data_IF_937461296354
#
_entry.id   IF_937461296354
#
_cell.length_a   1.000
_cell.length_b   1.000
_cell.length_c   1.000
_cell.angle_alpha   90.00
_cell.angle_beta   90.00
_cell.angle_gamma   90.00
#
_symmetry.space_group_name_H-M   'P 1'
#
loop_
_entity.id
_entity.type
_entity.pdbx_description
1 polymer ?
#
# COMPACT_ATOMS: atom_id res chain seq x y z
N UNK A 1 15.45 11.84 0.93
CA UNK A 1 15.20 10.21 1.03
C UNK A 1 14.17 9.93 -0.50
N UNK A 2 14.37 8.80 -1.23
CA UNK A 2 13.84 8.95 -2.36
C UNK A 2 12.64 7.58 -2.25
N UNK A 3 11.30 7.56 -2.33
CA UNK A 3 10.65 6.44 -2.48
C UNK A 3 10.64 5.54 -3.76
N UNK A 4 10.48 4.30 -3.57
CA UNK A 4 10.62 3.43 -5.23
C UNK A 4 9.27 3.00 -5.29
N UNK A 5 8.28 2.82 -6.04
CA UNK A 5 6.77 2.44 -6.43
C UNK A 5 6.94 1.37 -7.28
N UNK A 6 6.28 -0.13 -7.34
CA UNK A 6 6.61 -0.99 -7.97
C UNK A 6 5.10 -1.34 -8.50
N UNK A 7 4.91 -1.56 -9.95
CA UNK A 7 3.36 -2.00 -10.26
C UNK A 7 3.40 -3.53 -10.20
N UNK A 8 2.28 -4.32 -9.95
CA UNK A 8 1.96 -5.90 -10.13
C UNK A 8 0.46 -5.90 -10.33
N UNK A 9 0.17 -4.88 -11.26
CA UNK A 9 -1.81 -4.91 -11.01
C UNK A 9 -2.29 -3.71 -9.72
N UNK A 10 -1.38 -3.26 -8.97
CA UNK A 10 -1.87 -2.41 -8.94
C UNK A 10 -0.18 -1.74 -7.66
N UNK A 11 -0.45 -0.65 -7.54
CA UNK A 11 1.02 0.03 -6.92
C UNK A 11 1.41 0.11 -5.94
N UNK A 12 2.53 -0.56 -5.45
CA UNK A 12 3.14 -1.08 -3.75
C UNK A 12 4.48 -0.08 -4.14
N UNK A 13 4.24 0.27 -2.67
CA UNK A 13 5.54 0.89 -1.81
C UNK A 13 6.82 -0.02 -1.53
N UNK A 14 8.01 0.17 -1.99
CA UNK A 14 8.96 -0.91 -1.67
C UNK A 14 10.33 -0.23 -0.37
N UNK A 15 10.24 -0.39 0.33
CA UNK A 15 10.63 0.14 1.13
C UNK A 15 12.26 -1.49 1.63
N UNK A 16 13.23 -1.40 2.07
CA UNK A 16 14.36 -2.12 1.95
C UNK A 16 14.95 -1.39 3.04
N UNK A 17 14.16 -1.24 4.23
CA UNK A 17 15.52 -0.71 5.41
C UNK A 17 14.72 0.08 6.48
N UNK A 18 15.24 0.08 7.80
CA UNK A 18 14.46 0.57 9.11
C UNK A 18 14.45 2.07 9.14
N UNK A 19 15.11 2.77 8.44
CA UNK A 19 15.40 4.35 8.22
C UNK A 19 13.91 4.55 7.29
N UNK A 20 13.73 4.37 5.76
CA UNK A 20 12.34 4.12 5.18
C UNK A 20 10.68 4.02 5.82
N UNK A 21 11.65 2.30 6.03
CA UNK A 21 10.14 2.28 7.37
C UNK A 21 9.61 3.12 8.45
N UNK A 22 10.82 3.82 9.13
CA UNK A 22 10.45 4.80 10.62
C UNK A 22 9.80 5.90 9.68
N UNK A 23 10.08 6.33 8.77
CA UNK A 23 9.61 7.37 7.76
C UNK A 23 8.32 7.40 7.58
N UNK A 24 8.02 6.11 6.98
CA UNK A 24 7.11 5.94 6.47
C UNK A 24 5.74 5.75 7.42
N UNK A 25 6.10 5.07 8.80
CA UNK A 25 4.86 5.28 9.42
C UNK A 25 4.71 6.29 10.98
N UNK A 26 5.54 7.25 10.51
CA UNK A 26 5.48 8.83 10.88
C UNK A 26 4.62 9.27 10.04
N UNK A 27 5.00 9.34 8.61
CA UNK A 27 3.72 10.24 7.80
C UNK A 27 2.38 9.51 7.56
N UNK A 28 2.16 7.94 7.55
CA UNK A 28 0.82 7.82 7.76
C UNK A 28 -0.11 7.02 9.07
N UNK A 29 0.51 6.96 9.92
CA UNK A 29 0.09 6.90 10.96
C UNK A 29 -0.74 7.50 11.99
N UNK A 30 -0.69 8.77 11.73
CA UNK A 30 -1.32 9.49 12.58
C UNK A 30 -2.80 9.27 12.85
N UNK A 31 -3.77 9.07 12.31
CA UNK A 31 -4.99 9.05 11.81
C UNK A 31 -5.36 7.32 12.23
N UNK A 32 -4.96 6.33 12.02
CA UNK A 32 -4.87 5.08 11.33
C UNK A 32 -5.75 4.42 12.68
N UNK A 33 -6.06 4.77 13.68
CA UNK A 33 -7.08 3.91 14.95
C UNK A 33 -7.74 5.19 15.20
N UNK A 34 -8.26 6.14 14.47
CA UNK A 34 -8.73 7.73 14.49
C UNK A 34 -10.28 6.86 15.02
N UNK A 35 -10.71 6.37 13.88
CA UNK A 35 -12.43 5.48 14.26
C UNK A 35 -12.47 4.52 15.23
N UNK A 36 -11.40 3.81 15.20
CA UNK A 36 -11.57 2.78 16.06
C UNK A 36 -11.41 3.19 17.81
N UNK A 37 -10.59 4.14 17.81
CA UNK A 37 -10.26 5.14 19.46
C UNK A 37 -11.89 5.98 19.54
N UNK A 38 -12.45 6.82 18.80
CA UNK A 38 -13.83 6.92 18.90
C UNK A 38 -15.19 6.35 18.78
N UNK A 39 -15.05 5.11 18.40
CA UNK A 39 -16.22 4.15 18.22
C UNK A 39 -15.83 3.43 20.49
N UNK A 40 -14.79 3.08 20.23
CA UNK A 40 -14.36 2.64 22.12
C UNK A 40 -15.02 3.66 22.99
N UNK A 41 -14.76 5.05 22.59
CA UNK A 41 -15.03 6.31 23.57
C UNK A 41 -16.60 6.30 23.23
N UNK A 42 -17.15 6.43 22.87
CA UNK A 42 -18.74 6.44 22.10
C UNK A 42 -19.63 5.29 22.37
N UNK A 43 -18.58 4.15 23.37
CA UNK A 43 -19.53 3.41 24.23
C UNK A 43 -19.62 2.02 23.09
N UNK A 44 -19.44 2.10 21.71
CA UNK A 44 -19.24 1.04 20.76
C UNK A 44 -19.14 -0.11 20.73
N UNK A 45 -19.02 -0.69 21.87
CA UNK A 45 -17.95 -1.54 22.40
C UNK A 45 -18.22 -3.47 22.04
N UNK A 46 -18.00 -4.18 21.55
CA UNK A 46 -18.66 -5.30 21.57
C UNK A 46 -18.92 -5.63 22.35
N UNK A 47 -18.87 -5.17 24.07
CA UNK A 47 -19.66 -6.42 25.10
C UNK A 47 -21.42 -5.03 25.47
N UNK A 48 -21.37 -4.14 24.51
CA UNK A 48 -22.32 -3.25 24.28
C UNK A 48 -23.42 -2.99 23.21
N UNK A 49 -23.01 -4.49 22.45
CA UNK A 49 -23.65 -4.45 20.71
C UNK A 49 -24.08 -6.02 20.81
N UNK A 50 -25.24 -6.06 20.34
CA UNK A 50 -25.91 -7.33 19.97
C UNK A 50 -25.22 -8.47 19.63
N UNK A 51 -25.23 -9.65 19.23
CA UNK A 51 -24.36 -10.44 18.20
C UNK A 51 -24.72 -10.17 17.03
N UNK A 52 -26.09 -10.00 16.37
CA UNK A 52 -26.55 -9.20 15.32
C UNK A 52 -25.74 -8.02 14.39
N UNK A 53 -25.50 -7.71 15.16
CA UNK A 53 -24.33 -6.13 15.17
C UNK A 53 -23.42 -5.97 14.57
N UNK A 54 -22.50 -7.11 15.40
CA UNK A 54 -21.09 -7.42 15.34
C UNK A 54 -20.89 -8.62 14.61
N UNK A 55 -21.66 -9.38 14.10
CA UNK A 55 -21.32 -9.73 12.66
C UNK A 55 -21.68 -9.39 11.72
N UNK A 56 -22.57 -8.42 11.57
CA UNK A 56 -22.56 -7.35 10.64
C UNK A 56 -21.91 -6.36 10.53
N UNK A 57 -21.04 -5.43 11.07
CA UNK A 57 -20.12 -4.48 11.65
C UNK A 57 -18.68 -6.00 11.06
N UNK A 58 -18.77 -6.90 11.73
CA UNK A 58 -17.32 -8.05 10.51
C UNK A 58 -17.62 -8.23 9.35
N UNK A 59 -18.94 -8.52 9.00
CA UNK A 59 -19.12 -9.09 7.82
C UNK A 59 -19.35 -7.43 6.76
N UNK A 60 -19.73 -6.45 6.56
CA UNK A 60 -19.31 -5.32 5.94
C UNK A 60 -18.11 -4.68 5.71
N UNK A 61 -17.17 -5.64 6.78
CA UNK A 61 -15.56 -4.71 7.01
C UNK A 61 -15.14 -3.43 7.40
N UNK A 62 -16.11 -3.37 8.36
CA UNK A 62 -15.82 -1.91 9.23
C UNK A 62 -14.45 -1.95 9.67
N UNK A 63 -13.54 -1.31 9.50
CA UNK A 63 -12.36 -1.92 9.54
C UNK A 63 -12.38 -0.79 10.96
N UNK A 64 -13.01 -0.01 11.47
CA UNK A 64 -12.73 0.81 12.53
C UNK A 64 -13.17 -0.15 14.07
N UNK A 65 -14.39 -1.42 13.64
CA UNK A 65 -14.57 -2.03 14.63
C UNK A 65 -13.74 -2.88 14.86
N UNK A 66 -12.96 -3.54 13.69
CA UNK A 66 -12.15 -5.00 13.40
C UNK A 66 -10.89 -4.16 14.30
N UNK A 67 -10.38 -2.80 14.34
CA UNK A 67 -9.53 -2.11 14.78
C UNK A 67 -9.59 -2.32 16.31
N UNK A 68 -10.88 -1.98 16.24
CA UNK A 68 -11.30 -1.36 17.92
C UNK A 68 -10.99 -3.02 18.51
N UNK A 69 -11.79 -4.20 18.27
CA UNK A 69 -11.91 -5.57 18.18
C UNK A 69 -10.61 -6.30 19.03
N UNK A 70 -9.66 -6.01 17.52
CA UNK A 70 -8.20 -6.54 17.81
C UNK A 70 -7.26 -5.45 19.26
N UNK A 71 -7.85 -4.43 19.48
CA UNK A 71 -7.14 -3.68 20.13
C UNK A 71 -7.54 -4.19 21.82
N UNK A 72 -8.70 -4.33 21.94
CA UNK A 72 -9.38 -4.97 22.84
C UNK A 72 -8.89 -6.42 22.94
N UNK A 73 -8.82 -7.15 21.96
CA UNK A 73 -7.94 -8.41 22.59
C UNK A 73 -6.51 -8.68 23.21
N UNK A 74 -5.64 -7.51 22.25
CA UNK A 74 -4.29 -7.55 22.89
C UNK A 74 -4.32 -6.48 23.89
N UNK A 75 -4.87 -5.92 24.54
CA UNK A 75 -4.89 -5.27 25.67
C UNK A 75 -5.41 -6.10 26.47
N UNK A 76 -6.18 -7.19 26.33
CA UNK A 76 -6.17 -8.43 27.39
C UNK A 76 -5.33 -9.20 27.68
N UNK A 77 -4.57 -9.61 26.61
CA UNK A 77 -3.60 -10.76 26.54
C UNK A 77 -2.19 -10.36 27.68
N UNK A 78 -1.90 -8.81 28.00
CA UNK A 78 -1.55 -8.02 28.23
C UNK A 78 -1.54 -7.32 29.48
N UNK A 79 -3.26 -7.92 29.96
CA UNK A 79 -3.51 -7.04 31.26
C UNK A 79 -3.61 -5.57 31.17
N UNK A 80 -3.32 -5.00 29.87
CA UNK A 80 -3.16 -3.86 29.74
C UNK A 80 -4.86 -2.71 29.44
N UNK A 81 -4.06 -1.54 29.34
CA UNK A 81 -5.51 -0.74 28.56
C UNK A 81 -5.61 -0.87 27.23
N UNK A 82 -7.41 -0.32 26.61
CA UNK A 82 -7.13 -0.17 25.19
C UNK A 82 -6.04 0.60 24.43
N UNK A 83 -5.44 1.45 24.99
CA UNK A 83 -4.45 2.42 24.32
C UNK A 83 -2.97 1.62 24.21
N UNK A 84 -2.94 0.54 25.16
CA UNK A 84 -1.83 -0.51 25.11
C UNK A 84 -2.26 -1.46 24.44
N UNK A 85 -3.28 -1.77 24.17
CA UNK A 85 -3.55 -2.72 22.72
C UNK A 85 -3.29 -1.94 21.36
N UNK A 86 -3.82 -0.92 21.50
CA UNK A 86 -3.05 -0.51 19.73
C UNK A 86 -1.68 -0.47 19.70
N UNK A 87 -1.09 0.36 21.17
CA UNK A 87 0.07 0.36 20.89
C UNK A 87 1.08 -1.50 20.41
N UNK A 88 0.27 -2.38 20.93
CA UNK A 88 0.37 -3.80 20.45
C UNK A 88 0.64 -3.74 18.98
N UNK A 89 -0.37 -3.79 18.56
CA UNK A 89 -1.28 -3.88 17.35
C UNK A 89 -0.44 -2.64 16.15
N UNK A 90 0.06 -1.68 16.65
CA UNK A 90 1.48 -0.76 16.10
C UNK A 90 2.91 -1.31 15.81
N UNK A 91 3.03 -1.86 16.70
CA UNK A 91 4.31 -2.79 17.44
C UNK A 91 4.31 -3.83 16.51
N UNK A 92 3.52 -5.01 16.57
CA UNK A 92 3.21 -5.87 16.05
C UNK A 92 3.35 -6.07 14.36
N UNK A 93 2.36 -4.88 13.93
CA UNK A 93 2.67 -4.74 12.46
C UNK A 93 3.86 -4.16 12.41
N UNK A 94 4.42 -3.10 12.80
CA UNK A 94 6.14 -2.55 12.48
C UNK A 94 7.02 -3.59 12.86
N UNK A 95 7.59 -5.04 13.31
CA UNK A 95 7.71 -5.81 13.44
C UNK A 95 7.82 -6.64 12.82
N UNK A 96 6.51 -7.40 12.21
CA UNK A 96 6.62 -8.15 10.78
C UNK A 96 7.30 -7.22 9.51
N UNK A 97 7.05 -6.15 9.66
CA UNK A 97 7.27 -5.26 8.61
C UNK A 97 8.85 -5.29 8.89
N UNK A 98 9.40 -5.01 9.33
CA UNK A 98 11.17 -5.23 9.84
C UNK A 98 11.87 -6.41 9.98
N UNK A 99 11.01 -7.51 10.21
CA UNK A 99 11.25 -9.05 9.99
C UNK A 99 11.37 -9.11 8.54
N UNK A 100 10.60 -8.87 7.68
CA UNK A 100 10.68 -8.98 5.93
C UNK A 100 11.45 -8.23 5.68
N UNK A 101 11.57 -7.01 5.90
CA UNK A 101 13.04 -6.26 5.27
C UNK A 101 14.68 -7.66 5.78
N UNK A 102 14.50 -7.59 6.95
CA UNK A 102 15.73 -8.71 7.80
C UNK A 102 15.74 -9.94 6.74
N UNK A 103 14.70 -10.68 6.41
CA UNK A 103 14.55 -12.13 5.89
C UNK A 103 14.62 -11.87 4.33
N UNK A 104 13.95 -11.13 3.95
CA UNK A 104 13.58 -10.84 2.23
C UNK A 104 14.34 -9.65 1.53
N UNK A 105 14.98 -8.75 2.22
CA UNK A 105 15.67 -7.67 2.25
C UNK A 105 14.89 -6.55 1.92
N UNK A 106 13.60 -6.49 1.80
CA UNK A 106 12.28 -5.68 1.38
C UNK A 106 11.28 -6.16 2.10
N UNK A 107 10.02 -5.00 2.05
CA UNK A 107 8.77 -5.30 2.39
C UNK A 107 8.03 -3.85 1.24
N UNK A 108 6.92 -4.46 0.88
CA UNK A 108 6.04 -4.07 0.22
C UNK A 108 4.66 -3.45 0.59
N UNK A 109 4.26 -2.32 0.62
CA UNK A 109 2.80 -2.01 1.30
C UNK A 109 1.87 -1.04 0.57
N UNK A 110 1.00 -1.34 0.31
CA UNK A 110 -0.23 -0.99 -0.69
C UNK A 110 -0.85 0.26 0.02
N UNK A 111 -1.57 0.94 -0.91
CA UNK A 111 -2.02 2.21 -0.44
C UNK A 111 -3.28 2.22 0.92
N UNK A 112 -3.82 0.94 0.91
CA UNK A 112 -4.50 0.52 2.02
C UNK A 112 -3.54 0.71 3.39
N UNK A 113 -2.51 0.01 3.13
CA UNK A 113 -1.62 -0.15 4.54
C UNK A 113 -0.70 -1.23 4.57
N UNK A 114 -1.82 -2.14 3.61
CA UNK A 114 -1.28 -3.79 3.34
C UNK A 114 0.35 -3.97 3.37
N UNK A 115 0.66 -5.37 3.99
CA UNK A 115 2.49 -5.64 3.32
C UNK A 115 2.66 -6.48 2.94
N UNK A 116 3.26 -7.14 1.95
CA UNK A 116 3.83 -8.60 1.72
C UNK A 116 5.35 -8.01 1.29
N UNK A 117 5.90 -9.34 1.65
CA UNK A 117 7.50 -9.87 1.40
C UNK A 117 8.13 -9.92 -0.37
N UNK A 118 6.97 -10.32 -0.95
CA UNK A 118 7.24 -10.13 -2.34
C UNK A 118 5.95 -9.69 -3.13
N UNK A 119 6.75 -9.00 -4.22
CA UNK A 119 6.32 -8.47 -5.48
C UNK A 119 6.82 -8.63 -6.78
N UNK A 120 6.22 -9.42 -7.65
CA UNK A 120 6.74 -9.31 -9.08
C UNK A 120 6.23 -8.74 -9.94
N UNK A 121 7.60 -7.34 -10.73
CA UNK A 121 7.13 -6.22 -11.02
C UNK A 121 7.91 -6.08 -12.30
N UNK A 122 6.93 -5.34 -13.44
CA UNK A 122 8.50 -4.82 -14.02
C UNK A 122 8.31 -3.05 -14.30
N UNK A 123 7.27 -3.04 -13.58
CA UNK A 123 7.03 -1.70 -13.55
C UNK A 123 7.29 -0.73 -12.45
N UNK A 124 7.75 0.16 -12.79
CA UNK A 124 8.13 1.02 -11.36
C UNK A 124 8.39 2.62 -11.73
N UNK A 125 9.14 3.19 -11.00
CA UNK A 125 8.89 4.94 -10.71
C UNK A 125 9.16 5.55 -8.93
N UNK A 126 10.35 6.20 -9.32
CA UNK A 126 10.93 7.11 -8.08
C UNK A 126 10.30 8.31 -7.95
N UNK A 127 10.17 8.53 -6.53
CA UNK A 127 9.81 10.05 -6.33
C UNK A 127 10.27 10.27 -5.01
N UNK A 128 9.85 11.59 -4.71
CA UNK A 128 10.93 12.19 -3.41
C UNK A 128 9.71 12.62 -2.39
N UNK A 129 8.42 12.06 -2.90
CA UNK A 129 7.10 12.40 -2.13
C UNK A 129 6.36 10.90 -2.22
N UNK A 130 6.10 11.09 -0.48
CA UNK A 130 5.40 9.61 -0.46
C UNK A 130 3.77 9.94 -1.05
N UNK A 131 3.17 9.72 -2.18
CA UNK A 131 2.31 9.52 -2.96
C UNK A 131 2.51 8.33 -3.81
N UNK A 132 1.06 7.94 -3.71
CA UNK A 132 1.47 6.13 -4.39
C UNK A 132 0.67 6.87 -5.98
N UNK A 133 1.19 6.51 -6.99
CA UNK A 133 1.19 7.07 -8.29
C UNK A 133 -0.38 6.70 -8.82
N UNK A 134 -1.58 7.40 -9.26
CA UNK A 134 -2.74 7.61 -9.39
C UNK A 134 -2.76 7.79 -11.33
N UNK A 135 -2.02 7.24 -12.14
CA UNK A 135 -1.70 7.47 -13.80
C UNK A 135 -3.00 7.41 -13.74
N UNK A 136 -3.39 8.52 -14.99
CA UNK A 136 -4.85 8.37 -15.83
C UNK A 136 -4.62 8.12 -17.34
N UNK A 137 -5.06 7.97 -18.29
CA UNK A 137 -5.37 7.76 -19.57
C UNK A 137 -4.75 8.89 -19.94
N UNK A 138 -4.83 9.80 -19.37
CA UNK A 138 -4.62 11.64 -19.85
C UNK A 138 -2.83 11.34 -20.29
N UNK A 139 -2.32 10.54 -19.61
CA UNK A 139 -1.11 10.90 -19.02
C UNK A 139 -0.25 9.73 -19.50
N UNK A 140 -0.80 9.03 -20.69
CA UNK A 140 0.17 8.37 -21.44
C UNK A 140 0.60 9.07 -22.83
N UNK A 141 1.89 8.77 -23.02
CA UNK A 141 2.40 9.40 -23.97
C UNK A 141 3.17 8.53 -24.88
N UNK A 142 3.24 8.23 -26.49
CA UNK A 142 3.86 7.27 -27.32
C UNK A 142 5.22 8.21 -28.20
N UNK A 143 5.94 7.90 -28.08
CA UNK A 143 6.98 8.50 -29.23
C UNK A 143 7.48 8.01 -29.47
N UNK A 144 8.01 8.30 -30.91
CA UNK A 144 9.01 7.54 -31.81
C UNK A 144 10.51 7.58 -31.43
N UNK A 145 11.21 6.68 -31.95
CA UNK A 145 12.73 7.07 -31.73
C UNK A 145 13.09 8.26 -32.83
N UNK A 146 13.94 8.97 -32.64
CA UNK A 146 14.31 10.20 -33.88
C UNK A 146 15.29 9.51 -34.97
N UNK A 147 14.57 9.09 -36.30
CA UNK A 147 15.85 8.26 -37.12
C UNK A 147 15.51 6.75 -36.80
N UNK A 148 14.52 6.66 -36.04
CA UNK A 148 13.96 4.86 -35.69
C UNK A 148 12.77 4.74 -36.09
N UNK A 149 12.99 3.23 -36.35
CA UNK A 149 11.22 2.63 -36.28
C UNK A 149 10.49 2.08 -35.06
N UNK A 150 11.69 2.13 -34.04
CA UNK A 150 10.50 1.54 -32.75
C UNK A 150 10.06 2.69 -32.03
N UNK A 151 9.29 2.12 -31.52
CA UNK A 151 8.04 3.09 -30.10
C UNK A 151 8.62 2.90 -28.79
N UNK A 152 7.99 3.89 -27.90
CA UNK A 152 8.34 3.75 -26.63
C UNK A 152 7.09 4.67 -26.10
N UNK A 153 6.84 3.84 -25.02
CA UNK A 153 5.41 4.68 -24.29
C UNK A 153 6.08 5.27 -23.00
N UNK A 154 5.45 5.85 -22.39
CA UNK A 154 5.71 6.65 -21.00
C UNK A 154 3.93 6.82 -20.40
N UNK A 155 4.18 6.80 -19.33
CA UNK A 155 3.26 7.10 -18.61
C UNK A 155 3.58 8.14 -17.08
N UNK A 156 2.68 9.43 -17.22
CA UNK A 156 3.13 10.22 -16.54
C UNK A 156 5.07 10.37 -16.46
N UNK A 157 5.48 10.51 -15.20
CA UNK A 157 7.09 10.02 -15.18
C UNK A 157 7.62 8.66 -14.85
N UNK A 158 6.95 7.72 -15.53
CA UNK A 158 7.48 6.51 -15.78
C UNK A 158 7.53 6.62 -17.46
N UNK A 159 8.63 5.32 -17.73
CA UNK A 159 9.04 4.62 -19.19
C UNK A 159 8.18 3.38 -18.83
N UNK A 160 7.08 2.82 -19.82
CA UNK A 160 6.22 1.37 -19.90
C UNK A 160 7.60 0.44 -19.88
N UNK A 161 7.60 -0.75 -19.36
CA UNK A 161 8.38 -1.71 -19.54
C UNK A 161 7.82 -2.88 -20.25
N UNK A 162 8.59 -4.07 -20.82
CA UNK A 162 8.08 -5.18 -20.93
C UNK A 162 9.10 -6.62 -20.89
N UNK A 163 9.25 -6.73 -19.65
CA UNK A 163 10.56 -7.70 -18.97
C UNK A 163 11.52 -6.66 -19.29
N UNK A 164 12.76 -7.05 -19.95
CA UNK A 164 13.62 -6.52 -20.32
C UNK A 164 13.69 -5.86 -21.57
N UNK A 165 12.18 -5.51 -22.34
CA UNK A 165 12.35 -4.55 -23.50
C UNK A 165 11.49 -3.19 -23.56
N UNK A 166 12.17 -2.27 -23.88
CA UNK A 166 11.72 -0.92 -23.46
C UNK A 166 11.08 -0.18 -24.96
N UNK A 167 10.93 -1.23 -25.83
CA UNK A 167 10.87 -0.29 -27.02
C UNK A 167 9.48 -1.46 -27.48
N UNK A 168 8.77 -0.95 -28.59
CA UNK A 168 7.83 -1.97 -29.52
C UNK A 168 8.20 -1.34 -31.23
N UNK A 169 7.98 -2.63 -32.08
CA UNK A 169 7.70 -2.16 -33.70
C UNK A 169 6.73 -1.39 -33.76
N UNK A 170 5.60 -1.25 -33.07
CA UNK A 170 4.73 -0.07 -33.70
C UNK A 170 3.65 0.67 -32.39
N UNK A 171 3.59 1.64 -33.17
CA UNK A 171 2.60 2.62 -32.06
C UNK A 171 1.57 1.66 -30.85
N UNK A 172 0.86 1.25 -31.95
CA UNK A 172 -0.27 0.62 -31.13
C UNK A 172 0.15 -0.44 -29.67
N UNK A 173 0.82 -0.66 -30.37
CA UNK A 173 1.55 -2.00 -29.39
C UNK A 173 2.24 -1.27 -28.02
N UNK A 174 2.91 -0.41 -28.03
CA UNK A 174 3.11 0.84 -27.32
C UNK A 174 2.00 1.28 -26.27
N UNK A 175 1.34 1.44 -27.03
CA UNK A 175 -0.02 2.29 -26.85
C UNK A 175 -0.72 1.55 -25.99
N UNK A 176 -0.76 0.28 -26.61
CA UNK A 176 -1.73 -1.09 -25.37
C UNK A 176 -1.39 -1.17 -24.32
N UNK A 177 0.41 -0.88 -24.14
CA UNK A 177 0.98 -1.65 -23.08
C UNK A 177 1.00 -0.55 -21.95
N UNK A 178 0.87 0.10 -22.47
CA UNK A 178 0.69 1.48 -21.40
C UNK A 178 -0.96 1.82 -20.73
N UNK A 179 -1.83 1.58 -21.51
CA UNK A 179 -3.16 1.61 -21.33
C UNK A 179 -3.37 -0.28 -20.34
N UNK A 180 -2.56 -0.52 -20.73
CA UNK A 180 -2.56 -1.72 -19.69
C UNK A 180 -2.73 -1.85 -18.15
N UNK A 181 -1.91 -0.43 -18.07
CA UNK A 181 -1.00 -0.04 -16.43
C UNK A 181 -2.69 0.79 -15.89
N UNK A 182 -3.26 1.60 -16.61
CA UNK A 182 -4.39 2.36 -16.03
C UNK A 182 -5.43 2.43 -16.28
N UNK A 183 -6.07 1.28 -16.91
CA UNK A 183 -7.17 1.06 -16.97
C UNK A 183 -8.03 0.05 -16.10
N UNK A 184 -7.46 0.25 -14.95
CA UNK A 184 -8.12 -0.89 -13.53
C UNK A 184 -8.79 0.40 -12.65
#
# INVERSE_FOLDING_TARGET
>A
MEWLFVYDGGWWLKITNAEQLTEYHKRTDGQRYEGAIRMYKDGKRPENMSLEERIRASMEGNRDFMLMQAAIVQAQNIEGTFLDGIRCLNMERGMKELNDIREYGAVYINPAGGSTFSVDYTQFCRRKELIFPDFQKEDIRVRRFEGGIHWYAYIGDMQVRNGEELKWSTQEAARSAAEAIVSC
#
